data_IF_688033257517
#
_entry.id   IF_688033257517
#
_cell.length_a   1.000
_cell.length_b   1.000
_cell.length_c   1.000
_cell.angle_alpha   90.00
_cell.angle_beta   90.00
_cell.angle_gamma   90.00
#
_symmetry.space_group_name_H-M   'P 1'
#
loop_
_entity.id
_entity.type
_entity.pdbx_description
1 polymer ?
#
# COMPACT_ATOMS: atom_id res chain seq x y z
N UNK A 1 26.37 -1.34 -1.65
CA UNK A 1 25.58 -0.71 -2.90
C UNK A 1 25.05 -1.86 -3.58
N UNK A 2 23.83 -1.62 -3.68
CA UNK A 2 23.47 -2.22 -4.58
C UNK A 2 23.36 -2.57 -5.73
N UNK A 3 23.73 -4.08 -6.41
CA UNK A 3 23.63 -3.59 -8.02
C UNK A 3 22.35 -3.43 -8.32
N UNK A 4 22.79 -2.63 -9.62
CA UNK A 4 21.68 -1.95 -10.34
C UNK A 4 20.55 -2.95 -10.78
N UNK A 5 19.78 -2.61 -11.22
CA UNK A 5 18.67 -3.26 -12.10
C UNK A 5 19.24 -3.69 -12.99
N UNK A 6 19.21 -5.09 -13.38
CA UNK A 6 19.24 -5.61 -14.36
C UNK A 6 17.86 -6.01 -15.20
N UNK A 7 17.58 -5.96 -15.98
CA UNK A 7 16.55 -6.65 -16.83
C UNK A 7 16.63 -8.00 -16.70
N UNK A 8 15.74 -8.66 -15.95
CA UNK A 8 15.73 -10.08 -16.03
C UNK A 8 16.45 -10.56 -17.12
N UNK A 9 17.17 -11.83 -17.62
CA UNK A 9 17.42 -12.40 -18.22
C UNK A 9 16.08 -13.05 -18.88
N UNK A 10 15.22 -12.92 -18.62
CA UNK A 10 14.03 -13.37 -19.40
C UNK A 10 14.00 -12.18 -20.70
N UNK A 11 14.43 -13.48 -22.29
CA UNK A 11 14.00 -12.80 -23.30
C UNK A 11 12.67 -11.93 -23.45
N UNK A 12 13.03 -10.47 -23.71
CA UNK A 12 11.88 -10.07 -24.13
C UNK A 12 10.77 -9.98 -23.52
N UNK A 13 11.15 -9.98 -21.63
CA UNK A 13 10.65 -9.56 -20.48
C UNK A 13 11.04 -8.61 -19.58
N UNK A 14 10.77 -7.66 -19.19
CA UNK A 14 11.19 -6.63 -18.44
C UNK A 14 10.35 -6.66 -17.59
N UNK A 15 10.80 -6.63 -16.34
CA UNK A 15 10.56 -6.71 -14.75
C UNK A 15 10.61 -5.00 -14.11
N UNK A 16 9.69 -4.92 -13.62
CA UNK A 16 9.87 -3.56 -13.22
C UNK A 16 10.72 -3.61 -11.38
N UNK A 17 11.71 -3.20 -11.34
CA UNK A 17 13.11 -3.39 -10.45
C UNK A 17 12.34 -2.76 -9.23
N UNK A 18 11.62 -3.30 -8.04
CA UNK A 18 11.26 -2.85 -7.11
C UNK A 18 12.30 -2.86 -6.02
N UNK A 19 13.60 -3.01 -6.32
CA UNK A 19 14.72 -2.84 -5.40
C UNK A 19 14.66 -1.87 -4.85
N UNK A 20 14.73 -0.85 -5.53
CA UNK A 20 14.78 0.72 -4.52
C UNK A 20 13.06 0.90 -4.25
N UNK A 21 12.32 0.31 -4.37
CA UNK A 21 11.09 0.90 -3.60
C UNK A 21 11.43 0.24 -2.26
N UNK A 22 11.15 1.40 -1.41
CA UNK A 22 11.69 1.12 0.08
C UNK A 22 10.66 2.38 1.17
N UNK A 23 9.56 2.86 0.44
CA UNK A 23 8.27 3.51 1.30
C UNK A 23 6.77 2.91 1.35
N UNK A 24 6.84 3.62 2.48
CA UNK A 24 5.50 2.73 2.97
C UNK A 24 4.10 3.92 2.52
N UNK A 25 3.42 3.42 1.98
CA UNK A 25 2.79 5.02 1.64
C UNK A 25 1.30 4.13 2.83
N UNK A 26 0.78 5.34 3.69
CA UNK A 26 -0.36 5.31 4.60
C UNK A 26 -1.64 6.23 3.65
N UNK A 27 -2.80 5.51 3.31
CA UNK A 27 -3.90 6.60 2.58
C UNK A 27 -4.91 6.41 3.75
N UNK A 28 -5.06 7.48 4.38
CA UNK A 28 -6.56 7.66 4.96
C UNK A 28 -6.57 8.60 5.50
N UNK A 29 -7.95 9.35 5.30
CA UNK A 29 -8.55 10.52 5.35
C UNK A 29 -8.39 11.35 6.77
N UNK A 30 -8.27 10.76 7.77
CA UNK A 30 -8.27 10.96 9.20
C UNK A 30 -6.59 11.24 9.30
N UNK A 31 -5.95 12.36 9.97
CA UNK A 31 -4.82 12.77 10.23
C UNK A 31 -4.13 12.55 11.63
N UNK A 32 -5.05 11.52 12.64
CA UNK A 32 -4.73 11.76 13.73
C UNK A 32 -4.17 10.32 13.54
N UNK A 33 -4.93 9.05 12.91
CA UNK A 33 -4.83 7.81 12.34
C UNK A 33 -3.23 7.78 11.49
N UNK A 34 -3.19 8.78 10.59
CA UNK A 34 -2.39 8.90 9.48
C UNK A 34 -0.71 9.23 10.20
N UNK A 35 -0.54 10.26 11.22
CA UNK A 35 -0.01 10.81 11.76
C UNK A 35 0.61 9.43 12.88
N UNK A 36 -0.10 9.11 13.66
CA UNK A 36 0.03 8.28 15.12
C UNK A 36 0.13 6.69 13.95
N UNK A 37 0.20 6.24 12.77
CA UNK A 37 0.92 5.30 12.45
C UNK A 37 1.54 5.45 11.15
N UNK A 38 2.37 6.55 10.77
CA UNK A 38 3.33 7.32 10.56
C UNK A 38 4.36 7.12 11.36
N UNK A 39 4.33 7.51 12.53
CA UNK A 39 4.84 7.47 13.45
C UNK A 39 5.73 6.43 14.23
N UNK A 40 4.98 5.61 14.16
CA UNK A 40 4.88 4.34 14.66
C UNK A 40 6.19 3.80 13.57
N UNK A 41 5.78 3.57 12.60
CA UNK A 41 6.39 3.13 11.66
C UNK A 41 8.21 3.55 11.01
N UNK A 42 7.75 4.71 11.21
CA UNK A 42 9.20 5.66 11.21
C UNK A 42 10.38 5.15 12.54
N UNK A 43 9.55 4.63 13.58
CA UNK A 43 10.36 4.44 14.74
C UNK A 43 10.63 3.41 14.51
N UNK A 44 10.40 2.66 13.76
CA UNK A 44 10.53 0.93 13.55
C UNK A 44 11.99 1.19 12.24
N UNK A 45 11.76 2.55 11.72
CA UNK A 45 13.14 2.55 10.59
C UNK A 45 12.62 2.49 8.88
N UNK A 46 11.24 2.60 9.27
CA UNK A 46 10.56 2.51 8.03
C UNK A 46 10.39 4.00 7.11
N UNK A 47 10.73 4.71 6.26
CA UNK A 47 10.00 5.41 5.24
C UNK A 47 8.57 5.46 4.95
N UNK A 48 8.01 6.72 5.50
CA UNK A 48 6.42 6.72 5.60
C UNK A 48 6.38 7.91 4.64
N UNK A 49 5.50 7.47 3.89
CA UNK A 49 4.49 8.94 3.38
C UNK A 49 2.79 8.37 3.41
N UNK A 50 2.60 10.14 3.95
CA UNK A 50 1.01 9.47 4.31
C UNK A 50 0.14 10.99 3.15
N UNK A 51 -0.69 10.25 2.85
CA UNK A 51 -1.62 10.97 1.79
C UNK A 51 -2.78 11.00 2.40
N UNK A 52 -3.94 11.81 2.85
CA UNK A 52 -5.08 12.20 2.95
C UNK A 52 -6.43 11.67 1.99
N UNK A 53 -6.13 11.87 1.13
CA UNK A 53 -7.34 11.24 -0.36
C UNK A 53 -6.91 10.27 -1.08
N UNK A 54 -7.34 9.58 -2.06
CA UNK A 54 -7.08 9.42 -3.26
C UNK A 54 -6.40 9.30 -4.06
N UNK A 55 -7.30 11.06 -4.60
CA UNK A 55 -7.03 11.87 -5.35
C UNK A 55 -5.83 12.48 -5.20
N UNK A 56 -4.97 12.67 -4.09
CA UNK A 56 -3.88 13.42 -3.52
C UNK A 56 -2.95 12.17 -3.79
N UNK A 57 -3.03 10.95 -3.46
CA UNK A 57 -2.31 9.96 -3.59
C UNK A 57 -1.91 9.37 -5.21
N UNK A 58 -2.86 9.33 -5.63
CA UNK A 58 -2.98 8.76 -7.38
C UNK A 58 -2.26 9.99 -8.37
N UNK A 59 -2.47 11.38 -7.77
CA UNK A 59 -2.11 12.25 -8.54
C UNK A 59 -0.36 12.70 -8.26
N UNK A 60 0.10 12.49 -6.80
CA UNK A 60 1.07 13.17 -6.53
C UNK A 60 2.19 11.82 -6.44
N UNK A 61 2.16 10.29 -6.08
CA UNK A 61 2.82 9.77 -5.34
C UNK A 61 3.52 8.89 -6.55
N UNK A 62 5.10 8.98 -6.10
CA UNK A 62 5.83 8.12 -6.88
C UNK A 62 5.55 6.57 -6.43
N UNK A 63 4.81 5.71 -7.81
CA UNK A 63 4.80 4.86 -7.58
C UNK A 63 5.39 3.61 -7.24
N UNK A 64 6.62 3.70 -8.09
CA UNK A 64 8.09 3.01 -8.35
C UNK A 64 9.15 3.31 -7.48
N UNK A 65 8.50 3.89 -6.26
CA UNK A 65 9.41 4.33 -4.95
C UNK A 65 8.26 2.98 -3.88
N UNK A 66 7.47 2.99 -4.00
CA UNK A 66 6.47 2.27 -2.96
C UNK A 66 6.61 0.95 -2.53
N UNK A 67 7.04 0.61 -1.75
CA UNK A 67 7.06 -0.84 -1.33
C UNK A 67 6.19 -1.53 -1.11
N UNK A 68 4.91 -0.94 -0.42
CA UNK A 68 3.43 -1.28 0.00
C UNK A 68 2.68 -0.16 0.14
N UNK A 69 1.76 -0.28 0.44
CA UNK A 69 0.53 0.39 0.85
C UNK A 69 -0.60 0.15 1.66
N UNK A 70 -0.87 1.01 2.53
CA UNK A 70 -1.63 0.95 4.15
C UNK A 70 -2.71 1.95 3.72
N UNK A 71 -3.98 0.90 3.26
CA UNK A 71 -5.10 2.08 2.48
C UNK A 71 -6.41 1.54 3.19
N UNK A 72 -6.80 2.92 3.99
CA UNK A 72 -8.53 2.82 4.76
C UNK A 72 -9.32 2.90 3.48
N UNK A 73 -10.49 1.80 3.97
CA UNK A 73 -11.45 1.57 2.95
C UNK A 73 -12.47 2.05 3.10
N UNK A 74 -12.69 3.37 4.71
CA UNK A 74 -13.70 3.71 4.99
C UNK A 74 -13.26 5.38 4.69
N UNK A 75 -13.27 5.69 3.42
CA UNK A 75 -13.09 6.83 3.27
C UNK A 75 -14.07 7.68 2.26
N UNK A 76 -14.10 9.23 2.72
CA UNK A 76 -14.98 9.79 1.64
C UNK A 76 -14.88 9.96 0.21
N UNK A 77 -15.70 10.04 -0.86
CA UNK A 77 -15.60 10.62 -2.48
C UNK A 77 -14.63 9.36 -3.09
N UNK A 78 -13.66 8.44 -2.18
CA UNK A 78 -12.89 7.39 -3.07
C UNK A 78 -12.78 6.42 -1.99
N UNK A 79 -13.52 4.84 -1.93
CA UNK A 79 -12.70 4.13 -1.60
C UNK A 79 -11.51 4.02 -1.50
N UNK A 80 -10.90 2.89 -0.28
CA UNK A 80 -9.58 2.39 -0.64
C UNK A 80 -9.90 1.09 -1.69
N UNK A 81 -10.81 0.44 -2.01
CA UNK A 81 -10.88 -0.35 -3.33
C UNK A 81 -11.00 0.31 -4.86
N UNK A 82 -11.52 1.72 -4.71
CA UNK A 82 -11.70 2.38 -5.95
C UNK A 82 -10.08 2.76 -6.14
N UNK A 83 -9.27 2.88 -5.04
CA UNK A 83 -7.90 3.16 -5.13
C UNK A 83 -7.11 2.50 -6.20
N UNK A 84 -7.40 0.82 -5.73
CA UNK A 84 -6.82 -0.06 -6.07
C UNK A 84 -7.28 -0.23 -7.31
N UNK A 85 -8.56 -0.12 -7.42
CA UNK A 85 -9.06 -0.49 -8.62
C UNK A 85 -7.91 0.55 -10.05
N UNK A 86 -8.07 1.91 -9.79
CA UNK A 86 -7.28 2.95 -10.88
C UNK A 86 -6.01 2.18 -10.85
N UNK A 87 -5.33 1.67 -9.72
CA UNK A 87 -4.10 1.55 -9.74
C UNK A 87 -3.57 0.06 -10.52
N UNK A 88 -5.19 -0.75 -10.29
CA UNK A 88 -4.91 -1.84 -11.31
C UNK A 88 -4.95 -1.32 -12.93
N UNK A 89 -5.59 -0.45 -13.29
CA UNK A 89 -6.18 0.23 -14.38
C UNK A 89 -5.04 0.90 -15.19
N UNK A 90 -4.34 1.15 -14.13
CA UNK A 90 -2.80 1.80 -15.12
C UNK A 90 -1.50 1.24 -14.65
N UNK A 91 -1.80 -0.31 -14.74
CA UNK A 91 -1.20 -1.73 -14.41
C UNK A 91 0.26 -1.29 -13.43
N UNK A 92 -0.06 -0.78 -12.20
CA UNK A 92 0.82 -0.74 -11.22
C UNK A 92 0.08 -1.62 -10.16
N UNK A 93 1.07 -2.37 -9.69
CA UNK A 93 0.82 -3.50 -9.01
C UNK A 93 1.81 -3.37 -7.53
N UNK A 94 1.62 -3.07 -6.70
CA UNK A 94 2.24 -2.37 -5.12
C UNK A 94 1.29 -3.52 -3.81
N UNK A 95 2.21 -4.25 -3.31
CA UNK A 95 1.99 -4.89 -2.12
C UNK A 95 0.52 -4.02 -1.53
N UNK A 96 -0.33 -4.32 -1.09
CA UNK A 96 -1.43 -3.58 -0.56
C UNK A 96 -2.10 -4.47 1.02
N UNK A 97 -2.18 -3.74 1.22
CA UNK A 97 -3.50 -3.97 3.00
C UNK A 97 -3.78 -2.70 3.22
N UNK A 98 -5.60 -3.36 3.18
CA UNK A 98 -6.43 -2.94 3.24
C UNK A 98 -7.13 -2.57 4.28
N UNK A 99 -7.61 -1.26 5.50
CA UNK A 99 -8.34 -1.27 6.44
C UNK A 99 -9.84 -0.94 6.40
N UNK A 100 -10.58 -2.02 7.36
CA UNK A 100 -11.75 -1.77 7.11
C UNK A 100 -12.60 -1.70 8.58
N UNK A 101 -13.63 -0.52 8.96
CA UNK A 101 -13.92 -0.64 9.86
C UNK A 101 -15.52 -1.26 10.72
N UNK A 102 -15.58 -2.36 9.64
CA UNK A 102 -16.36 -3.56 9.59
C UNK A 102 -16.70 -4.49 8.63
N UNK A 103 -16.54 -5.72 9.38
CA UNK A 103 -16.11 -6.74 8.32
C UNK A 103 -17.17 -6.84 7.19
N UNK A 104 -16.95 -7.24 5.78
CA UNK A 104 -17.66 -6.94 4.98
C UNK A 104 -17.12 -7.84 3.56
N UNK A 105 -17.89 -8.83 3.66
CA UNK A 105 -17.81 -10.20 3.05
C UNK A 105 -17.83 -9.41 1.31
N UNK A 106 -18.13 -8.78 0.80
CA UNK A 106 -18.13 -8.47 -0.63
C UNK A 106 -16.76 -7.17 -0.93
N UNK A 107 -16.70 -6.64 0.39
CA UNK A 107 -15.36 -5.74 0.25
C UNK A 107 -13.79 -7.04 0.04
N UNK A 108 -14.41 -8.16 1.01
CA UNK A 108 -13.17 -9.00 0.79
C UNK A 108 -13.30 -9.60 -0.40
N UNK A 109 -13.81 -10.07 -0.78
CA UNK A 109 -14.05 -10.58 -2.04
C UNK A 109 -13.45 -9.94 -3.23
N UNK A 110 -14.05 -8.35 -3.44
CA UNK A 110 -13.02 -7.80 -4.25
C UNK A 110 -11.98 -7.27 -4.07
N UNK A 111 -11.50 -7.29 -2.89
CA UNK A 111 -10.14 -7.04 -2.53
C UNK A 111 -9.02 -8.03 -2.50
N UNK A 112 -9.65 -9.34 -2.71
CA UNK A 112 -8.83 -10.57 -3.18
C UNK A 112 -9.06 -10.83 -4.58
N UNK A 113 -10.05 -10.11 -5.65
CA UNK A 113 -10.35 -10.19 -6.99
C UNK A 113 -9.15 -8.98 -7.56
N UNK A 114 -8.76 -7.42 -6.62
CA UNK A 114 -7.92 -7.07 -6.83
C UNK A 114 -6.61 -7.52 -6.70
N UNK A 115 -5.92 -8.41 -6.14
CA UNK A 115 -4.68 -8.59 -5.46
C UNK A 115 -4.38 -7.67 -4.69
N UNK A 116 -5.48 -7.79 -3.43
CA UNK A 116 -4.84 -7.05 -2.16
C UNK A 116 -4.94 -8.38 -1.44
N UNK A 117 -3.43 -7.88 -0.46
CA UNK A 117 -2.82 -8.99 0.19
C UNK A 117 -3.65 -9.27 1.57
N UNK A 118 -3.90 -8.77 2.17
CA UNK A 118 -4.45 -8.26 3.12
C UNK A 118 -5.78 -7.03 3.57
N UNK A 119 -6.62 -7.66 4.37
CA UNK A 119 -7.64 -6.78 4.66
C UNK A 119 -7.80 -7.14 6.44
N UNK A 120 -7.53 -6.14 7.10
CA UNK A 120 -7.85 -6.07 8.23
C UNK A 120 -8.51 -5.18 8.71
N UNK A 121 -9.13 -5.64 9.71
CA UNK A 121 -10.50 -5.06 10.41
C UNK A 121 -10.24 -4.24 11.80
N UNK A 122 -10.77 -3.04 11.93
CA UNK A 122 -10.15 -2.01 12.90
C UNK A 122 -10.76 -2.80 14.70
N UNK A 123 -10.47 -2.06 15.39
CA UNK A 123 -9.09 -1.90 15.97
C UNK A 123 -8.08 -3.02 15.02
N UNK A 124 -7.30 -2.79 14.73
CA UNK A 124 -6.29 -4.15 13.91
C UNK A 124 -5.19 -3.81 15.06
N UNK A 125 -4.49 -4.90 15.18
CA UNK A 125 -3.02 -5.17 16.06
C UNK A 125 -2.00 -4.25 14.87
N UNK A 126 -1.34 -4.30 15.64
CA UNK A 126 -0.22 -3.41 15.12
C UNK A 126 1.20 -4.53 14.46
N UNK A 127 0.77 -5.87 15.21
CA UNK A 127 1.41 -6.87 14.86
C UNK A 127 1.54 -7.07 13.51
N UNK A 128 0.19 -6.84 13.34
CA UNK A 128 -0.31 -8.08 11.76
C UNK A 128 -0.05 -6.58 10.39
N UNK A 129 -0.12 -5.50 11.09
CA UNK A 129 0.17 -4.24 10.29
C UNK A 129 1.86 -4.46 10.34
N UNK A 130 2.66 -4.43 11.26
CA UNK A 130 3.96 -4.66 10.93
C UNK A 130 4.55 -5.66 10.66
N UNK A 131 4.04 -6.60 10.24
CA UNK A 131 4.05 -8.12 9.89
C UNK A 131 3.97 -8.01 8.50
N UNK A 132 2.76 -7.73 7.72
CA UNK A 132 2.61 -7.35 6.49
C UNK A 132 3.93 -6.39 5.76
N UNK A 133 3.85 -5.18 6.53
CA UNK A 133 5.11 -3.94 6.08
C UNK A 133 6.57 -5.23 5.79
N UNK A 134 6.79 -5.69 6.96
CA UNK A 134 8.41 -6.45 7.07
C UNK A 134 7.92 -7.37 5.91
N UNK A 135 7.07 -7.90 5.31
CA UNK A 135 7.48 -8.97 4.54
C UNK A 135 7.48 -8.22 2.72
N UNK A 136 6.57 -7.33 2.92
CA UNK A 136 6.34 -6.38 1.69
C UNK A 136 7.95 -5.40 1.38
N UNK A 137 8.46 -5.04 2.33
CA UNK A 137 9.62 -4.07 2.31
C UNK A 137 10.85 -4.90 2.38
N UNK A 138 10.70 -5.90 2.64
CA UNK A 138 11.72 -6.97 2.13
C UNK A 138 12.96 -7.23 3.26
#
# INVERSE_FOLDING_TARGET
MNAPFRPSSLKGVVFMDRGNASIVAVIDDDNDVGDVLGGLLEAMGYQVETYRSGMDFLSTARFDRLACLVIDQNMPRMTGLEIVERLSQRGVNIPTLLITGLHDPEVEHKAASLGVMTVLEKPMSHHELLRFISVSVG
#
